data_IF_512096504169
#
_entry.id   IF_512096504169
#
_cell.length_a   1.000
_cell.length_b   1.000
_cell.length_c   1.000
_cell.angle_alpha   90.00
_cell.angle_beta   90.00
_cell.angle_gamma   90.00
#
_symmetry.space_group_name_H-M   'P 1'
#
loop_
_entity.id
_entity.type
_entity.pdbx_description
1 polymer ?
#
# COMPACT_ATOMS: atom_id res chain seq x y z
N UNK A 1 -1.16 24.59 19.48
CA UNK A 1 -0.21 23.86 18.32
C UNK A 1 -0.78 22.19 18.20
N UNK A 2 -1.38 21.67 17.22
CA UNK A 2 -1.22 20.42 16.89
C UNK A 2 0.06 19.68 17.28
N UNK A 3 1.12 18.64 17.75
CA UNK A 3 1.89 17.94 17.91
C UNK A 3 1.88 17.41 16.99
N UNK A 4 2.73 17.79 16.12
CA UNK A 4 2.68 16.75 14.49
C UNK A 4 3.47 16.07 15.05
N UNK A 5 2.75 13.75 14.90
CA UNK A 5 3.38 13.01 14.92
C UNK A 5 4.90 13.02 13.74
N UNK A 6 5.91 13.00 14.04
CA UNK A 6 6.95 12.61 12.78
C UNK A 6 7.12 11.37 13.53
N UNK A 7 8.15 10.65 12.57
CA UNK A 7 9.17 9.64 12.35
C UNK A 7 10.09 10.33 11.75
N UNK A 8 11.45 10.04 12.82
CA UNK A 8 12.48 10.36 12.02
C UNK A 8 13.05 9.69 11.35
N UNK A 9 13.81 9.40 9.91
CA UNK A 9 14.56 8.94 9.40
C UNK A 9 16.15 8.70 9.91
N UNK A 10 16.56 7.71 10.08
CA UNK A 10 17.89 7.76 10.70
C UNK A 10 19.10 7.07 9.37
N UNK A 11 19.93 7.59 9.11
CA UNK A 11 21.20 6.32 8.60
C UNK A 11 21.62 5.70 9.73
N UNK A 12 22.38 4.18 9.21
CA UNK A 12 22.88 3.41 10.05
C UNK A 12 23.93 3.81 11.29
N UNK A 13 24.26 5.20 11.12
CA UNK A 13 25.22 5.89 12.23
C UNK A 13 24.20 6.41 13.02
N UNK A 14 23.16 6.73 12.60
CA UNK A 14 22.45 7.50 13.83
C UNK A 14 21.73 8.86 12.97
N UNK A 15 22.75 9.24 12.01
CA UNK A 15 22.53 10.54 11.43
C UNK A 15 21.03 10.17 11.27
N UNK A 16 20.08 11.81 11.48
CA UNK A 16 18.56 12.26 10.81
C UNK A 16 19.35 12.55 9.44
N UNK A 17 18.18 11.65 8.46
CA UNK A 17 18.34 11.84 7.08
C UNK A 17 17.04 12.29 6.49
N UNK A 18 16.03 12.04 7.48
CA UNK A 18 14.67 12.82 7.07
C UNK A 18 13.43 12.92 7.86
N UNK A 19 12.51 13.18 7.71
CA UNK A 19 11.50 13.04 8.69
C UNK A 19 9.67 12.86 7.99
N UNK A 20 9.04 11.84 8.37
CA UNK A 20 7.93 11.57 7.59
C UNK A 20 6.85 11.96 8.55
N UNK A 21 6.12 13.15 8.07
CA UNK A 21 4.77 13.46 8.60
C UNK A 21 3.64 12.28 8.59
N UNK A 22 3.50 11.66 9.88
CA UNK A 22 2.68 10.40 9.73
C UNK A 22 1.18 10.71 9.48
N UNK A 23 0.61 11.83 9.66
CA UNK A 23 -0.85 12.64 9.18
C UNK A 23 -0.89 12.85 7.47
N UNK A 24 0.43 13.02 7.21
CA UNK A 24 0.40 12.91 5.76
C UNK A 24 0.87 11.99 4.92
N UNK A 25 0.98 11.03 5.94
CA UNK A 25 1.86 9.67 5.21
C UNK A 25 0.43 8.60 4.98
N UNK A 26 -0.29 8.96 6.16
CA UNK A 26 -1.61 8.14 6.39
C UNK A 26 -2.78 8.73 5.22
N UNK A 27 -2.69 10.12 5.35
CA UNK A 27 -3.75 10.47 4.29
C UNK A 27 -3.60 10.12 2.77
N UNK A 28 -2.32 10.53 2.58
CA UNK A 28 -1.73 9.91 1.47
C UNK A 28 -1.71 8.15 1.04
N UNK A 29 -1.57 7.68 1.64
CA UNK A 29 -1.44 6.47 1.81
C UNK A 29 -3.03 5.62 1.54
N UNK A 30 -4.18 6.55 1.99
CA UNK A 30 -5.14 6.18 1.97
C UNK A 30 -5.83 6.30 0.69
N UNK A 31 -5.84 7.62 0.15
CA UNK A 31 -6.06 8.22 -1.71
C UNK A 31 -5.09 7.14 -2.61
N UNK A 32 -3.76 6.66 -2.25
CA UNK A 32 -3.32 5.89 -3.04
C UNK A 32 -3.90 4.52 -2.84
N UNK A 33 -4.34 4.03 -2.24
CA UNK A 33 -4.95 2.47 -1.68
C UNK A 33 -6.01 2.36 -2.89
N UNK A 34 -7.00 3.76 -2.39
CA UNK A 34 -8.41 3.82 -3.01
C UNK A 34 -7.85 4.25 -4.59
N UNK A 35 -7.56 4.71 -4.94
CA UNK A 35 -6.84 4.88 -6.19
C UNK A 35 -6.51 3.81 -7.26
N UNK A 36 -5.50 2.69 -6.61
CA UNK A 36 -5.25 1.47 -6.71
C UNK A 36 -5.97 0.65 -6.80
N UNK A 37 -7.33 0.45 -5.97
CA UNK A 37 -8.25 -0.38 -5.79
C UNK A 37 -9.42 0.36 -6.89
N UNK A 38 -9.58 1.21 -6.88
CA UNK A 38 -10.41 1.99 -8.50
C UNK A 38 -9.73 1.38 -9.56
N UNK A 39 -8.43 1.61 -10.12
CA UNK A 39 -7.72 0.86 -11.19
C UNK A 39 -7.91 -0.31 -11.42
N UNK A 40 -7.78 -1.30 -10.31
CA UNK A 40 -7.73 -2.99 -10.33
C UNK A 40 -8.24 -3.35 -11.66
N UNK A 41 -7.63 -4.70 -11.85
CA UNK A 41 -8.30 -5.02 -13.23
C UNK A 41 -7.64 -4.08 -14.75
N UNK A 42 -7.69 -3.05 -14.63
CA UNK A 42 -6.61 -1.88 -15.61
C UNK A 42 -4.82 -1.92 -15.17
N UNK A 43 -4.06 -2.56 -15.93
CA UNK A 43 -2.93 -2.25 -15.36
C UNK A 43 -2.01 -1.24 -15.74
N UNK A 44 -2.32 -0.47 -16.79
CA UNK A 44 -1.97 0.69 -17.83
C UNK A 44 -2.68 1.61 -17.12
N UNK A 45 -3.62 1.71 -16.30
CA UNK A 45 -4.24 3.08 -15.46
C UNK A 45 -3.70 2.90 -13.85
N UNK A 46 -3.41 1.50 -13.59
CA UNK A 46 -2.67 1.33 -12.13
C UNK A 46 -1.41 1.86 -12.25
N UNK A 47 -0.30 1.57 -13.39
CA UNK A 47 0.69 2.19 -13.55
C UNK A 47 0.78 4.08 -13.63
N UNK A 48 -0.43 4.34 -14.41
CA UNK A 48 -0.24 6.11 -14.20
C UNK A 48 -0.59 6.24 -13.14
N UNK A 49 -1.51 5.63 -12.55
CA UNK A 49 -1.56 6.50 -10.85
C UNK A 49 -0.38 6.33 -10.57
N UNK A 50 0.40 4.94 -10.82
CA UNK A 50 1.98 5.35 -9.85
C UNK A 50 2.52 6.28 -9.96
N UNK A 51 2.80 6.56 -11.64
CA UNK A 51 3.65 7.72 -11.74
C UNK A 51 3.05 9.07 -11.11
N UNK A 52 2.05 9.10 -11.42
CA UNK A 52 1.06 10.38 -10.72
C UNK A 52 1.53 10.77 -9.85
N UNK A 53 1.50 9.90 -8.43
CA UNK A 53 1.77 9.70 -7.50
C UNK A 53 3.08 9.69 -6.89
N UNK A 54 3.98 9.75 -8.01
CA UNK A 54 5.45 9.25 -7.81
C UNK A 54 5.88 10.95 -7.94
N UNK A 55 5.09 11.86 -8.43
CA UNK A 55 5.49 12.62 -9.23
C UNK A 55 5.07 13.75 -8.06
N UNK A 56 4.01 13.46 -7.37
CA UNK A 56 3.15 14.32 -6.61
C UNK A 56 4.16 14.86 -5.46
N UNK A 57 4.54 13.21 -4.60
CA UNK A 57 5.08 13.23 -3.94
C UNK A 57 6.34 13.15 -3.52
N UNK A 58 7.03 12.92 -4.52
CA UNK A 58 8.40 12.61 -4.87
C UNK A 58 8.73 11.24 -4.09
N UNK A 59 9.99 10.65 -5.15
CA UNK A 59 10.45 8.84 -4.83
C UNK A 59 10.65 8.99 -3.35
N UNK A 60 11.55 10.00 -2.35
CA UNK A 60 11.55 9.88 -1.23
C UNK A 60 10.50 9.07 0.00
N UNK A 61 9.46 10.37 -0.39
CA UNK A 61 7.82 9.62 0.03
C UNK A 61 7.26 8.60 -0.26
N UNK A 62 7.00 8.41 -1.35
CA UNK A 62 6.39 7.39 -2.37
C UNK A 62 6.64 5.78 -2.00
N UNK A 63 7.71 5.63 -1.67
CA UNK A 63 8.23 4.65 -1.01
C UNK A 63 7.67 4.40 0.70
N UNK A 64 7.28 4.88 1.32
CA UNK A 64 6.54 4.26 2.67
C UNK A 64 5.01 4.83 2.04
N UNK A 65 4.65 5.52 1.32
CA UNK A 65 3.21 5.54 0.98
C UNK A 65 2.58 4.52 0.55
N UNK A 66 3.37 4.06 -0.40
CA UNK A 66 2.96 2.84 -1.40
C UNK A 66 2.81 1.50 -0.12
N UNK A 67 4.10 1.54 0.51
CA UNK A 67 4.40 0.28 1.94
C UNK A 67 2.87 0.42 2.49
N UNK A 68 2.63 1.70 3.25
CA UNK A 68 1.37 1.88 3.99
C UNK A 68 0.11 1.56 3.06
N UNK A 69 -0.18 1.71 2.23
CA UNK A 69 -1.26 1.99 1.08
C UNK A 69 -1.31 0.30 0.76
N UNK A 70 -0.19 -0.46 0.82
CA UNK A 70 -0.52 -1.90 0.07
C UNK A 70 -0.99 -2.50 1.77
N UNK A 71 -0.59 -2.50 2.97
CA UNK A 71 -1.13 -2.81 4.23
C UNK A 71 -2.20 -2.62 4.25
N UNK A 72 -2.96 -1.55 4.06
CA UNK A 72 -4.22 -0.94 4.01
C UNK A 72 -4.90 -1.22 2.37
N UNK A 73 -4.60 -1.54 1.54
CA UNK A 73 -5.38 -2.24 0.58
C UNK A 73 -5.46 -3.79 1.06
N UNK A 74 -4.83 -4.51 1.71
CA UNK A 74 -4.81 -5.81 2.69
C UNK A 74 -5.85 -6.07 3.10
N UNK A 75 -5.99 -5.15 4.07
CA UNK A 75 -6.80 -5.09 5.43
C UNK A 75 -8.35 -4.52 5.05
N UNK A 76 -7.91 -3.52 4.07
CA UNK A 76 -9.74 -2.53 3.86
C UNK A 76 -10.04 -3.01 2.85
N UNK A 77 -9.35 -3.40 1.72
CA UNK A 77 -10.37 -3.68 0.67
C UNK A 77 -10.35 -5.47 0.96
N UNK A 78 -8.89 -5.71 0.42
CA UNK A 78 -9.25 -7.56 0.28
C UNK A 78 -9.85 -8.24 0.63
N UNK A 79 -9.21 -8.05 2.51
CA UNK A 79 -10.07 -9.00 3.10
C UNK A 79 -11.60 -9.03 3.14
N UNK A 80 -12.28 -7.50 2.96
CA UNK A 80 -13.75 -7.74 2.95
C UNK A 80 -14.30 -8.40 1.52
N UNK A 81 -13.58 -8.23 0.57
CA UNK A 81 -14.11 -8.63 -0.86
C UNK A 81 -14.09 -10.51 -0.43
N UNK A 82 -12.76 -10.69 0.14
CA UNK A 82 -12.47 -12.40 0.59
C UNK A 82 -13.92 -12.51 1.35
N UNK A 83 -14.24 -11.98 2.07
CA UNK A 83 -15.53 -11.92 3.17
C UNK A 83 -16.36 -12.24 2.33
N UNK A 84 -16.83 -11.28 1.87
CA UNK A 84 -18.04 -11.35 0.43
C UNK A 84 -17.76 -12.54 -0.36
N UNK A 85 -16.80 -13.16 -0.78
CA UNK A 85 -16.92 -13.98 -2.02
C UNK A 85 -17.07 -15.33 -1.11
N UNK A 86 -16.62 -15.59 0.05
CA UNK A 86 -17.03 -16.62 1.07
C UNK A 86 -18.50 -16.99 1.14
N UNK A 87 -19.00 -15.66 1.92
CA UNK A 87 -20.30 -15.62 1.93
C UNK A 87 -21.31 -16.50 0.42
N UNK A 88 -21.02 -15.76 0.05
CA UNK A 88 -21.73 -16.06 -1.68
C UNK A 88 -20.80 -17.55 -2.15
N UNK A 89 -20.51 -18.32 -0.88
CA UNK A 89 -19.85 -19.99 -1.41
C UNK A 89 -18.70 -19.79 -2.20
N UNK A 90 -18.16 -18.57 -2.78
CA UNK A 90 -16.59 -19.06 -3.57
C UNK A 90 -15.29 -18.79 -2.79
N UNK A 91 -14.50 -20.36 -2.58
CA UNK A 91 -13.62 -19.91 -2.00
C UNK A 91 -12.47 -19.13 -2.90
N UNK A 92 -12.27 -18.15 -2.43
CA UNK A 92 -11.15 -17.38 -3.07
C UNK A 92 -9.55 -17.66 -2.00
N UNK A 93 -9.87 -17.29 -1.10
CA UNK A 93 -8.90 -17.70 -0.18
C UNK A 93 -7.75 -18.88 -0.45
N UNK A 94 -8.05 -19.93 -0.86
CA UNK A 94 -7.47 -21.32 -0.90
C UNK A 94 -6.74 -20.97 -2.33
N UNK A 95 -6.97 -20.51 -3.36
CA UNK A 95 -6.36 -19.86 -4.41
C UNK A 95 -5.13 -18.82 -4.11
N UNK A 96 -5.43 -17.97 -3.34
CA UNK A 96 -4.39 -17.22 -2.55
C UNK A 96 -3.02 -17.88 -1.75
N UNK A 97 -3.09 -18.79 -1.43
CA UNK A 97 -2.89 -19.61 -0.26
C UNK A 97 -1.49 -20.34 -1.11
N UNK A 98 -2.58 -21.02 -2.40
CA UNK A 98 -2.04 -21.83 -3.28
C UNK A 98 -0.79 -21.23 -4.03
N UNK A 99 -1.49 -19.94 -4.70
CA UNK A 99 -0.32 -19.26 -5.28
C UNK A 99 0.62 -18.56 -4.24
N UNK A 100 0.74 -18.38 -3.70
CA UNK A 100 1.93 -17.63 -2.41
C UNK A 100 2.53 -18.88 -2.43
N UNK A 101 2.28 -20.23 -1.84
CA UNK A 101 3.44 -21.53 -1.59
C UNK A 101 4.21 -21.84 -3.02
N UNK A 102 3.54 -21.56 -4.50
CA UNK A 102 3.89 -21.23 -5.52
C UNK A 102 5.33 -20.73 -5.61
N UNK A 103 4.84 -19.15 -5.12
CA UNK A 103 6.21 -18.07 -5.48
C UNK A 103 7.00 -17.94 -4.36
N UNK A 104 7.18 -18.58 -3.65
CA UNK A 104 7.77 -19.11 -2.23
C UNK A 104 8.69 -20.31 -2.78
N UNK A 105 8.38 -21.18 -3.93
CA UNK A 105 8.88 -21.90 -4.40
C UNK A 105 9.91 -21.66 -5.52
N UNK A 106 9.35 -20.79 -6.15
CA UNK A 106 9.68 -20.78 -7.80
C UNK A 106 10.98 -19.10 -7.98
N UNK A 107 9.93 -18.13 -6.91
CA UNK A 107 11.15 -17.12 -6.74
C UNK A 107 12.18 -16.97 -5.91
#
# INVERSE_FOLDING_TARGET
>A
MTETTGINVVADDGTAIGQINVDDLESNATLLMYAFAESAGDDAKTDAVAAQWLDRIGPDQFGYVAASALSMMTRHVLAPVLDVAERQGIDLRSGLRDAYANAMSTL
#
